data_IF_308621549591
#
_entry.id   IF_308621549591
#
_cell.length_a   1.000
_cell.length_b   1.000
_cell.length_c   1.000
_cell.angle_alpha   90.00
_cell.angle_beta   90.00
_cell.angle_gamma   90.00
#
_symmetry.space_group_name_H-M   'P 1'
#
loop_
_entity.id
_entity.type
_entity.pdbx_description
1 polymer ?
#
# COMPACT_ATOMS: atom_id res chain seq x y z
N UNK A 1 -0.48 15.54 -8.44
CA UNK A 1 -0.54 16.07 -10.19
C UNK A 1 -2.25 16.05 -10.24
N UNK A 2 -3.71 16.30 -9.59
CA UNK A 2 -4.52 16.31 -10.53
C UNK A 2 -4.84 17.44 -11.12
N UNK A 3 -3.72 18.56 -11.09
CA UNK A 3 -3.99 20.06 -11.95
C UNK A 3 -3.38 19.45 -13.17
N UNK A 4 -2.50 19.18 -13.27
CA UNK A 4 -1.34 18.48 -14.33
C UNK A 4 -2.70 17.23 -15.30
N UNK A 5 -2.87 16.49 -14.21
CA UNK A 5 -4.10 15.43 -15.24
C UNK A 5 -5.01 16.21 -15.74
N UNK A 6 -5.78 17.32 -15.34
CA UNK A 6 -6.83 17.91 -15.83
C UNK A 6 -6.46 18.96 -17.26
N UNK A 7 -5.33 18.90 -17.34
CA UNK A 7 -4.59 19.52 -18.50
C UNK A 7 -3.65 18.98 -19.69
N UNK A 8 -3.37 17.73 -18.95
CA UNK A 8 -2.14 16.36 -20.05
C UNK A 8 -3.34 15.64 -21.10
N UNK A 9 -2.74 15.48 -22.43
CA UNK A 9 -3.35 14.74 -23.34
C UNK A 9 -2.90 13.47 -23.35
N UNK A 10 -2.14 13.16 -22.46
CA UNK A 10 -1.68 11.84 -22.18
C UNK A 10 -1.56 11.49 -20.62
N UNK A 11 -2.02 10.39 -19.91
CA UNK A 11 -1.93 10.00 -18.84
C UNK A 11 -1.39 8.66 -18.27
N UNK A 12 -0.40 8.66 -17.44
CA UNK A 12 0.72 7.05 -17.41
C UNK A 12 -0.26 6.75 -16.44
N UNK A 13 -1.03 5.65 -15.84
CA UNK A 13 -1.79 4.66 -14.77
C UNK A 13 -0.80 4.12 -14.01
N UNK A 14 -0.94 4.14 -12.73
CA UNK A 14 0.20 3.74 -11.61
C UNK A 14 -0.38 1.78 -11.77
N UNK A 15 1.01 1.43 -11.65
CA UNK A 15 0.13 -0.45 -11.25
C UNK A 15 -0.71 -0.82 -10.21
N UNK A 16 -1.18 -2.21 -10.16
CA UNK A 16 -1.87 -2.43 -9.45
C UNK A 16 -1.28 -2.71 -7.66
N UNK A 17 -0.39 -2.71 -7.47
CA UNK A 17 0.79 -3.04 -6.15
C UNK A 17 0.93 -1.45 -5.96
N UNK A 18 1.16 -0.66 -6.86
CA UNK A 18 1.96 0.67 -6.42
C UNK A 18 0.49 1.50 -6.26
N UNK A 19 -0.65 1.48 -6.51
CA UNK A 19 -1.79 1.83 -5.60
C UNK A 19 -2.06 1.25 -4.61
N UNK A 20 -2.38 0.26 -4.43
CA UNK A 20 -2.37 -0.28 -2.47
C UNK A 20 -1.33 0.49 -2.02
N UNK A 21 -0.11 0.21 -1.81
CA UNK A 21 0.78 0.50 -1.44
C UNK A 21 1.60 2.09 -1.22
N UNK A 22 1.23 2.87 -2.17
CA UNK A 22 1.71 4.01 -2.15
C UNK A 22 0.14 4.61 -1.25
N UNK A 23 -0.92 4.03 -1.82
CA UNK A 23 -2.36 4.90 -0.97
C UNK A 23 -2.13 4.26 0.65
N UNK A 24 -1.72 3.55 1.28
CA UNK A 24 -1.60 3.33 2.17
C UNK A 24 -0.38 3.91 3.44
N UNK A 25 0.84 4.07 2.70
CA UNK A 25 2.14 4.73 2.92
C UNK A 25 1.85 6.35 3.29
N UNK A 26 1.11 6.80 1.79
CA UNK A 26 0.83 8.23 1.65
C UNK A 26 0.59 9.18 2.48
N UNK A 27 -0.30 9.17 3.50
CA UNK A 27 -0.99 10.03 4.59
C UNK A 27 0.64 10.00 6.19
N UNK A 28 0.52 8.56 6.00
CA UNK A 28 2.28 8.66 7.48
C UNK A 28 3.24 8.98 6.49
N UNK A 29 3.85 9.12 5.40
CA UNK A 29 5.07 9.88 4.75
C UNK A 29 5.20 11.13 4.55
N UNK A 30 3.79 11.66 4.27
CA UNK A 30 3.43 13.12 3.99
C UNK A 30 3.53 13.72 5.22
N UNK A 31 3.02 13.25 6.54
CA UNK A 31 2.67 13.75 7.74
C UNK A 31 4.73 13.31 8.49
N UNK A 32 5.06 12.71 7.93
CA UNK A 32 7.03 12.48 8.51
C UNK A 32 6.50 11.76 9.94
N UNK A 33 4.95 10.83 10.13
CA UNK A 33 5.37 10.30 11.54
C UNK A 33 6.04 9.01 11.58
N UNK A 34 5.87 8.68 10.97
CA UNK A 34 6.60 7.14 10.82
C UNK A 34 8.47 6.81 10.71
N UNK A 35 8.66 5.94 10.65
CA UNK A 35 10.47 5.79 10.44
C UNK A 35 10.28 5.12 8.53
N UNK A 36 10.70 6.22 7.75
CA UNK A 36 11.06 5.65 6.37
C UNK A 36 11.98 4.17 6.63
N UNK A 37 12.72 4.35 6.85
CA UNK A 37 13.56 3.14 6.38
C UNK A 37 13.30 1.53 6.58
N UNK A 38 12.51 1.30 7.01
CA UNK A 38 11.88 0.21 7.29
C UNK A 38 10.58 -0.16 7.44
N UNK A 39 10.36 0.42 5.73
CA UNK A 39 8.68 0.19 5.32
C UNK A 39 8.43 -1.64 4.77
N UNK A 40 7.67 -2.47 5.00
CA UNK A 40 7.43 -3.52 4.81
C UNK A 40 5.62 -3.53 3.85
N UNK A 41 6.12 -4.20 2.41
CA UNK A 41 4.62 -4.02 1.96
C UNK A 41 4.64 -5.86 1.35
N UNK A 42 3.69 -6.52 2.28
CA UNK A 42 3.77 -8.13 2.31
C UNK A 42 2.07 -7.73 1.67
N UNK A 43 2.25 -7.88 0.23
CA UNK A 43 0.95 -8.09 -0.68
C UNK A 43 0.81 -9.38 -1.36
N UNK A 44 -0.56 -9.64 -1.55
CA UNK A 44 -1.11 -10.58 -1.95
C UNK A 44 -2.40 -10.52 -3.06
N UNK A 45 -1.95 -10.93 -4.11
CA UNK A 45 -2.75 -10.63 -5.44
C UNK A 45 -3.30 -11.94 -6.46
N UNK A 46 -4.29 -11.66 -6.68
CA UNK A 46 -5.39 -13.08 -7.37
C UNK A 46 -4.55 -12.53 -8.82
N UNK A 47 -5.36 -13.87 -9.43
CA UNK A 47 -4.09 -13.98 -11.18
C UNK A 47 -4.86 -13.05 -12.11
N UNK A 48 -5.51 -12.13 -11.80
CA UNK A 48 -6.14 -11.43 -13.15
C UNK A 48 -5.15 -10.00 -13.25
N UNK A 49 -4.12 -9.79 -12.04
CA UNK A 49 -3.63 -9.04 -12.79
C UNK A 49 -2.12 -9.46 -13.20
N UNK A 50 -2.15 -10.63 -13.78
CA UNK A 50 -0.98 -11.04 -14.68
C UNK A 50 -1.09 -10.71 -16.40
N UNK A 51 -2.33 -10.17 -16.31
CA UNK A 51 -2.93 -9.44 -17.86
C UNK A 51 -3.59 -10.87 -18.44
N UNK A 52 -3.31 -10.02 -19.91
CA UNK A 52 -3.85 -11.73 -20.91
C UNK A 52 -2.46 -12.35 -21.76
N UNK A 53 -1.43 -12.39 -20.69
CA UNK A 53 0.04 -13.09 -21.75
C UNK A 53 -0.27 -14.60 -20.80
N UNK A 54 -0.40 -15.28 -21.87
CA UNK A 54 0.11 -16.90 -21.19
C UNK A 54 1.33 -16.77 -20.59
N UNK A 55 1.14 -17.52 -19.77
CA UNK A 55 2.39 -17.87 -18.92
C UNK A 55 1.56 -19.36 -17.65
N UNK A 56 2.25 -20.20 -18.11
CA UNK A 56 2.46 -21.59 -17.95
C UNK A 56 2.48 -21.58 -16.07
N UNK A 57 2.85 -20.66 -15.25
CA UNK A 57 2.89 -20.19 -13.80
C UNK A 57 1.65 -20.02 -13.47
N UNK A 58 0.55 -19.34 -14.70
CA UNK A 58 -0.94 -18.61 -14.16
C UNK A 58 -2.06 -19.73 -14.66
N UNK A 59 -1.93 -20.61 -15.51
CA UNK A 59 -2.86 -21.75 -15.80
C UNK A 59 -3.17 -22.18 -14.57
N UNK A 60 -4.37 -22.41 -14.56
CA UNK A 60 -5.02 -22.63 -13.36
C UNK A 60 -5.29 -23.99 -12.52
N UNK A 61 -4.30 -25.00 -13.56
CA UNK A 61 -3.45 -26.07 -12.66
C UNK A 61 -1.98 -25.89 -12.04
N UNK A 62 -1.82 -25.17 -12.45
CA UNK A 62 -0.89 -23.84 -11.76
C UNK A 62 -1.26 -23.37 -10.53
N UNK A 63 -2.03 -22.45 -10.00
CA UNK A 63 -2.50 -22.02 -9.20
C UNK A 63 -3.25 -22.64 -8.50
N UNK A 64 -4.53 -22.92 -8.65
CA UNK A 64 -5.65 -23.69 -7.91
C UNK A 64 -4.37 -24.48 -6.87
N UNK A 65 -5.23 -24.45 -5.62
CA UNK A 65 -4.69 -24.72 -3.99
C UNK A 65 -3.47 -24.29 -4.06
N UNK A 66 -2.50 -23.46 -4.58
CA UNK A 66 -1.22 -22.98 -4.56
C UNK A 66 -1.02 -21.42 -4.10
N UNK A 67 -0.71 -21.05 -2.64
CA UNK A 67 -0.17 -19.55 -2.51
C UNK A 67 1.16 -19.91 -2.65
N UNK A 68 1.84 -18.59 -3.24
CA UNK A 68 3.57 -18.59 -4.05
C UNK A 68 3.93 -17.45 -4.06
N UNK A 69 5.22 -16.76 -3.47
CA UNK A 69 5.73 -15.56 -3.35
C UNK A 69 6.07 -15.17 -5.14
N UNK A 70 6.32 -14.42 -5.51
CA UNK A 70 7.03 -14.21 -6.87
C UNK A 70 7.37 -12.77 -7.30
N UNK A 71 8.17 -12.45 -8.06
CA UNK A 71 9.09 -11.41 -8.33
C UNK A 71 10.26 -11.64 -7.30
N UNK A 72 10.87 -12.43 -6.79
CA UNK A 72 12.03 -12.91 -5.89
C UNK A 72 13.29 -11.98 -6.67
N UNK A 73 13.84 -12.11 -8.23
CA UNK A 73 14.84 -11.38 -8.24
C UNK A 73 14.40 -9.55 -8.97
N UNK A 74 13.48 -9.36 -8.50
CA UNK A 74 12.94 -7.92 -8.50
C UNK A 74 11.89 -7.84 -9.37
N UNK A 75 10.67 -7.03 -8.78
CA UNK A 75 9.12 -7.14 -9.28
C UNK A 75 9.26 -5.82 -10.22
N UNK A 76 8.88 -5.81 -11.35
CA UNK A 76 8.61 -4.29 -12.12
C UNK A 76 7.86 -3.07 -11.27
N UNK A 77 6.84 -3.27 -10.42
CA UNK A 77 6.39 -2.35 -9.42
C UNK A 77 6.96 -1.88 -8.46
N UNK A 78 8.75 -2.62 -7.91
CA UNK A 78 9.07 -2.11 -6.93
C UNK A 78 9.78 -0.72 -7.14
N UNK A 79 10.22 -0.41 -8.19
CA UNK A 79 11.00 1.13 -8.36
C UNK A 79 10.27 2.32 -8.63
N UNK A 80 9.04 1.68 -9.07
CA UNK A 80 7.56 2.66 -9.14
C UNK A 80 6.95 3.36 -7.78
N UNK A 81 7.18 1.93 -6.92
CA UNK A 81 6.63 2.58 -5.46
C UNK A 81 7.67 2.93 -4.80
N UNK A 82 9.10 2.71 -4.98
CA UNK A 82 9.67 3.68 -4.49
C UNK A 82 10.06 5.05 -4.60
N UNK A 83 9.97 5.42 -5.96
CA UNK A 83 10.05 6.97 -6.86
C UNK A 83 8.78 7.85 -6.03
N UNK A 84 7.78 6.77 -6.41
CA UNK A 84 6.16 7.73 -5.54
C UNK A 84 6.43 7.81 -4.10
N UNK A 85 6.85 7.12 -3.21
CA UNK A 85 6.94 7.18 -1.95
C UNK A 85 8.23 7.56 -1.41
N UNK A 86 9.19 7.98 -2.20
CA UNK A 86 10.56 8.88 -1.87
C UNK A 86 9.85 10.04 -2.49
N UNK A 87 9.22 11.01 -3.54
CA UNK A 87 9.00 11.75 -3.92
C UNK A 87 7.86 12.42 -2.98
N UNK A 88 6.89 11.63 -1.96
CA UNK A 88 6.47 12.15 -0.88
C UNK A 88 6.83 12.36 0.23
N UNK A 89 7.75 11.69 0.58
CA UNK A 89 8.98 11.85 1.77
C UNK A 89 10.01 13.53 1.21
N UNK A 90 10.31 13.49 0.13
CA UNK A 90 10.81 14.62 -0.10
C UNK A 90 9.65 16.47 -0.31
N UNK A 91 8.46 16.04 -0.80
CA UNK A 91 7.52 16.85 -1.13
C UNK A 91 7.44 17.62 0.48
N UNK A 92 7.79 17.43 1.55
CA UNK A 92 7.68 18.15 3.01
C UNK A 92 8.21 19.27 2.74
N UNK A 93 7.39 20.26 3.43
CA UNK A 93 8.21 21.49 3.37
C UNK A 93 9.70 20.75 4.88
N UNK A 94 10.66 21.55 3.88
CA UNK A 94 11.95 21.09 4.91
C UNK A 94 11.97 21.74 6.11
N UNK A 95 11.88 21.24 7.58
CA UNK A 95 12.36 21.18 8.88
C UNK A 95 13.90 20.95 8.86
N UNK A 96 14.10 19.84 8.60
CA UNK A 96 15.16 19.04 8.92
C UNK A 96 16.41 18.89 7.42
N UNK A 97 17.00 18.78 7.50
CA UNK A 97 18.40 18.85 6.14
C UNK A 97 18.62 17.35 5.90
N UNK A 98 18.29 16.50 6.29
CA UNK A 98 18.08 14.64 5.90
C UNK A 98 17.11 14.42 4.83
N UNK A 99 17.75 14.30 4.11
CA UNK A 99 17.05 12.81 2.95
C UNK A 99 16.53 11.79 3.83
N UNK A 100 15.14 11.93 4.00
CA UNK A 100 14.68 10.72 4.63
C UNK A 100 14.62 9.33 3.37
N UNK A 101 15.44 8.63 3.23
CA UNK A 101 15.75 7.61 2.50
C UNK A 101 14.46 6.87 2.56
N UNK A 102 14.15 6.16 1.40
CA UNK A 102 12.66 5.17 1.47
C UNK A 102 13.84 4.09 2.00
N UNK A 103 13.80 2.99 2.92
CA UNK A 103 14.04 1.84 3.21
C UNK A 103 12.46 0.63 2.88
N UNK A 104 12.73 -0.12 1.87
CA UNK A 104 11.35 -0.83 1.35
C UNK A 104 11.30 -2.17 1.11
N UNK A 105 10.90 -2.96 1.67
CA UNK A 105 10.71 -4.49 1.29
C UNK A 105 9.51 -4.53 0.66
N UNK A 106 9.13 -5.13 -0.58
CA UNK A 106 8.64 -5.46 -1.01
C UNK A 106 8.20 -6.74 -1.04
N UNK A 107 7.05 -7.91 -1.13
CA UNK A 107 6.89 -9.28 -1.33
C UNK A 107 5.82 -9.43 -2.06
N UNK A 108 5.96 -9.62 -3.09
CA UNK A 108 4.41 -9.91 -3.80
C UNK A 108 3.70 -11.47 -3.64
N UNK A 109 2.69 -12.26 -3.47
CA UNK A 109 2.45 -13.40 -3.50
C UNK A 109 1.21 -13.56 -4.56
N UNK A 110 1.14 -14.75 -5.20
CA UNK A 110 0.01 -15.04 -5.86
C UNK A 110 -0.70 -15.85 -5.27
N UNK A 111 -1.83 -15.62 -5.26
CA UNK A 111 -3.42 -16.73 -4.72
C UNK A 111 -3.77 -17.27 -5.46
N UNK A 112 -4.33 -18.57 -5.13
CA UNK A 112 -5.08 -19.27 -5.65
C UNK A 112 -7.14 -18.19 -6.12
N UNK A 113 -7.00 -17.39 -6.68
CA UNK A 113 -8.19 -16.19 -6.47
C UNK A 113 -8.29 -15.58 -8.26
N UNK A 114 -9.43 -15.22 -8.51
CA UNK A 114 -9.34 -14.75 -9.55
C UNK A 114 -8.90 -13.26 -9.13
N UNK A 115 -9.69 -12.13 -8.06
CA UNK A 115 -9.46 -10.97 -8.89
C UNK A 115 -9.34 -10.29 -7.26
N UNK A 116 -8.57 -9.19 -6.93
CA UNK A 116 -8.45 -8.70 -6.01
C UNK A 116 -6.76 -8.79 -5.64
N UNK A 117 -6.06 -7.47 -4.76
CA UNK A 117 -5.29 -7.15 -4.36
C UNK A 117 -5.10 -7.15 -2.51
N UNK A 118 -4.47 -7.61 -1.83
CA UNK A 118 -4.50 -7.26 -0.78
C UNK A 118 -3.58 -6.98 -0.09
N UNK A 119 -3.08 -5.50 -0.08
CA UNK A 119 -1.72 -5.34 0.57
C UNK A 119 -1.65 -4.85 2.48
N UNK A 120 -0.72 -5.72 2.74
CA UNK A 120 -0.69 -5.43 4.36
C UNK A 120 0.95 -4.77 4.44
N UNK A 121 0.68 -3.74 4.66
CA UNK A 121 1.79 -2.80 5.11
C UNK A 121 2.34 -2.37 6.41
N UNK A 122 3.26 -2.68 6.66
CA UNK A 122 4.29 -2.70 8.30
C UNK A 122 5.01 -1.19 8.04
N UNK A 123 5.17 -0.76 9.12
CA UNK A 123 5.83 0.54 9.77
C UNK A 123 5.85 0.56 10.85
N UNK A 124 6.59 1.46 11.81
CA UNK A 124 7.44 2.07 13.21
C UNK A 124 7.11 3.37 12.97
N UNK A 125 5.75 3.99 14.09
CA UNK A 125 6.16 5.39 14.60
C UNK A 125 7.23 6.22 15.04
N UNK A 126 7.46 6.99 15.20
CA UNK A 126 8.45 7.55 15.65
C UNK A 126 8.14 8.34 16.89
N UNK A 127 9.26 8.23 18.01
CA UNK A 127 8.56 7.79 19.37
C UNK A 127 8.10 9.16 19.63
N UNK A 128 8.10 10.47 18.82
CA UNK A 128 7.36 11.13 19.16
C UNK A 128 6.14 11.31 19.42
N UNK A 129 5.70 10.20 18.30
CA UNK A 129 4.01 10.07 17.49
C UNK A 129 3.03 8.87 18.09
N UNK A 130 3.68 8.49 19.40
CA UNK A 130 2.95 7.27 20.47
C UNK A 130 1.65 7.73 20.52
N UNK A 131 1.38 8.58 21.06
CA UNK A 131 -0.42 8.91 20.84
C UNK A 131 -0.83 9.78 20.00
N UNK A 132 -0.38 9.77 18.57
CA UNK A 132 -0.67 10.36 17.66
C UNK A 132 -2.12 10.06 16.88
N UNK A 133 -3.18 10.02 16.93
CA UNK A 133 -4.34 9.78 16.28
C UNK A 133 -4.33 9.46 14.42
N UNK A 134 -3.33 8.19 14.38
CA UNK A 134 -3.15 7.75 12.85
C UNK A 134 -4.48 7.47 11.92
N UNK A 135 -5.84 7.02 12.70
CA UNK A 135 -6.99 6.75 12.20
C UNK A 135 -7.80 8.39 11.73
N UNK A 136 -7.83 9.22 12.69
CA UNK A 136 -8.25 10.71 12.30
C UNK A 136 -7.22 11.14 11.42
N UNK A 137 -6.10 10.82 10.56
CA UNK A 137 -5.04 11.38 10.20
C UNK A 137 -5.65 10.97 8.78
N UNK A 138 -6.09 9.25 8.31
CA UNK A 138 -6.48 8.70 7.10
C UNK A 138 -7.91 9.33 6.83
N UNK A 139 -8.72 9.33 8.01
CA UNK A 139 -9.87 9.90 7.65
C UNK A 139 -9.91 11.58 7.14
N UNK A 140 -9.15 12.01 7.86
CA UNK A 140 -9.12 13.39 7.45
C UNK A 140 -8.08 13.54 5.54
N UNK A 141 -7.07 12.46 5.43
CA UNK A 141 -6.10 12.64 4.45
C UNK A 141 -7.42 12.41 3.02
N UNK A 142 -7.95 11.33 3.34
CA UNK A 142 -8.71 10.73 2.13
C UNK A 142 -10.51 11.60 2.18
N UNK A 143 -11.27 12.36 2.93
CA UNK A 143 -12.33 12.87 3.12
C UNK A 143 -12.53 12.97 1.84
N UNK A 144 -12.28 13.44 0.91
CA UNK A 144 -12.84 14.73 -0.49
C UNK A 144 -12.46 13.41 -1.83
N UNK A 145 -11.76 12.53 -1.41
CA UNK A 145 -11.61 11.41 -2.27
C UNK A 145 -12.55 9.89 -2.65
N UNK A 146 -13.57 9.80 -3.27
CA UNK A 146 -14.75 9.72 -3.31
C UNK A 146 -14.56 8.13 -4.04
N UNK A 147 -13.81 7.60 -4.07
CA UNK A 147 -13.25 5.91 -4.02
C UNK A 147 -12.47 5.70 -2.99
N UNK A 148 -11.69 6.35 -2.20
CA UNK A 148 -11.19 5.75 -0.92
C UNK A 148 -11.62 5.44 0.44
N UNK A 149 -12.25 4.49 0.92
CA UNK A 149 -12.97 4.61 1.95
C UNK A 149 -11.80 3.88 2.97
N UNK A 150 -12.15 4.96 4.25
CA UNK A 150 -11.44 4.49 5.59
C UNK A 150 -12.34 3.21 6.32
N UNK A 151 -11.88 2.11 6.49
CA UNK A 151 -12.71 1.81 7.60
C UNK A 151 -12.94 1.92 8.90
N UNK A 152 -13.73 1.93 9.57
CA UNK A 152 -14.09 1.92 10.96
C UNK A 152 -13.28 0.92 11.73
N UNK A 153 -12.15 1.95 12.89
CA UNK A 153 -11.67 1.01 14.14
C UNK A 153 -12.03 -0.03 14.06
N UNK A 154 -11.13 -1.10 14.17
CA UNK A 154 -11.85 -2.97 14.33
C UNK A 154 -11.87 -3.52 13.02
N UNK A 155 -12.41 -2.47 12.06
CA UNK A 155 -12.58 -3.54 11.26
C UNK A 155 -11.80 -3.72 10.02
N UNK A 156 -11.89 -4.51 9.43
CA UNK A 156 -10.86 -5.29 8.18
C UNK A 156 -11.60 -5.29 6.63
N UNK A 157 -10.70 -5.18 5.33
CA UNK A 157 -11.46 -4.77 4.00
C UNK A 157 -11.03 -6.02 3.79
N UNK A 158 -12.14 -6.52 2.64
CA UNK A 158 -11.92 -7.95 2.06
C UNK A 158 -12.04 -7.62 1.23
N UNK A 159 -11.13 -7.95 -0.22
CA UNK A 159 -10.92 -8.24 -1.45
C UNK A 159 -12.18 -8.29 -2.15
N UNK A 160 -13.13 -8.89 -2.00
CA UNK A 160 -14.30 -9.38 -2.44
C UNK A 160 -15.03 -7.98 -2.18
N UNK A 161 -14.89 -7.16 -1.24
CA UNK A 161 -16.03 -6.11 -1.39
C UNK A 161 -15.25 -4.99 -2.29
N UNK A 162 -14.56 -4.72 -2.64
CA UNK A 162 -13.83 -4.03 -3.82
C UNK A 162 -13.91 -4.50 -5.80
N UNK A 163 -14.29 -5.88 -5.48
CA UNK A 163 -14.46 -6.55 -6.63
C UNK A 163 -15.44 -5.72 -7.66
N UNK A 164 -14.64 -5.49 -9.35
CA UNK A 164 -15.60 -5.04 -9.89
C UNK A 164 -15.87 -3.19 -9.75
N UNK A 165 -14.71 -2.97 -8.91
CA UNK A 165 -14.75 -1.47 -8.83
C UNK A 165 -13.90 -0.39 -8.82
N UNK A 166 -13.58 0.75 -8.77
CA UNK A 166 -12.37 1.69 -8.43
C UNK A 166 -12.40 1.71 -7.37
N UNK A 167 -12.99 1.13 -6.23
CA UNK A 167 -12.84 1.23 -4.58
C UNK A 167 -11.90 1.07 -4.30
N UNK A 168 -10.92 1.34 -3.64
CA UNK A 168 -9.94 1.64 -2.31
C UNK A 168 -10.41 1.51 -1.13
N UNK A 169 -10.29 0.34 0.24
CA UNK A 169 -10.68 0.20 1.49
C UNK A 169 -9.50 0.15 2.09
N UNK A 170 -9.54 1.09 3.51
CA UNK A 170 -8.20 1.11 3.85
C UNK A 170 -8.77 0.77 5.60
N UNK A 171 -7.68 0.17 6.13
CA UNK A 171 -8.14 0.16 7.62
C UNK A 171 -6.64 0.52 8.60
N UNK A 172 -6.80 0.64 9.38
CA UNK A 172 -5.20 1.23 10.22
C UNK A 172 -5.17 0.45 11.49
N UNK A 173 -4.31 0.62 11.69
CA UNK A 173 -4.32 -0.38 13.38
C UNK A 173 -3.08 -0.30 13.89
N UNK A 174 -2.92 0.14 15.27
CA UNK A 174 -1.41 0.28 16.34
C UNK A 174 -1.73 -0.97 16.81
N UNK A 175 -0.51 -1.52 16.44
CA UNK A 175 -0.31 -3.10 17.24
C UNK A 175 0.05 -2.98 18.64
N UNK A 176 -0.22 -3.99 19.69
CA UNK A 176 -0.87 -3.97 20.79
C UNK A 176 0.71 -3.73 21.59
N UNK A 177 1.07 -2.74 22.31
CA UNK A 177 2.89 -3.26 22.74
C UNK A 177 3.03 -4.45 23.51
N UNK A 178 3.60 -5.20 23.27
CA UNK A 178 4.75 -6.36 24.08
C UNK A 178 5.20 -5.76 25.14
N UNK A 179 5.33 -6.59 25.96
CA UNK A 179 5.87 -6.20 27.51
C UNK A 179 7.51 -5.50 27.48
N UNK A 180 7.99 -5.82 26.33
CA UNK A 180 9.70 -5.81 26.35
C UNK A 180 9.74 -5.18 25.12
N UNK A 181 9.15 -4.33 24.42
CA UNK A 181 9.24 -3.89 22.96
C UNK A 181 8.49 -2.60 22.67
N UNK A 182 9.34 -1.92 23.24
CA UNK A 182 8.79 -0.17 23.27
C UNK A 182 8.70 0.64 21.88
N UNK A 183 8.20 -0.34 20.84
CA UNK A 183 8.36 0.36 19.31
C UNK A 183 6.86 0.10 18.91
N UNK A 184 6.09 1.48 18.99
CA UNK A 184 4.71 1.45 18.20
C UNK A 184 4.77 1.56 16.72
N UNK A 185 4.35 -0.25 16.18
CA UNK A 185 4.09 -0.55 15.26
C UNK A 185 2.56 -0.11 14.38
N UNK A 186 2.55 -0.34 13.04
CA UNK A 186 1.08 0.44 12.38
C UNK A 186 1.29 -1.05 11.50
N UNK A 187 0.35 -1.52 11.52
CA UNK A 187 -0.56 -2.63 10.29
C UNK A 187 -1.57 -1.50 9.31
N UNK A 188 -1.09 -1.70 8.12
CA UNK A 188 -2.27 -0.95 7.29
C UNK A 188 -2.33 -1.81 6.46
N UNK A 189 -4.20 -2.30 6.28
CA UNK A 189 -4.43 -3.10 5.42
C UNK A 189 -5.26 -2.21 3.72
N UNK A 190 -4.79 -2.84 3.11
CA UNK A 190 -5.23 -2.18 2.02
C UNK A 190 -5.83 -3.24 0.77
N UNK A 191 -7.28 -2.52 0.46
CA UNK A 191 -7.70 -3.87 -0.86
C UNK A 191 -8.08 -2.91 -1.82
N UNK A 192 -7.93 -3.57 -2.87
CA UNK A 192 -8.61 -2.83 -4.00
C UNK A 192 -8.56 -4.20 -5.45
N UNK A 193 -9.25 -3.64 -6.35
CA UNK A 193 -9.24 -5.30 -6.94
C UNK A 193 -8.23 -4.32 -7.99
N UNK A 194 -7.52 -5.69 -8.96
CA UNK A 194 -6.61 -5.74 -9.94
C UNK A 194 -6.62 -5.42 -10.84
N UNK A 195 -7.72 -4.95 -11.59
CA UNK A 195 -7.97 -5.00 -13.12
C UNK A 195 -7.50 -3.98 -13.57
#
# INVERSE_FOLDING_TARGET
NRKKIKTSSLIAMPGCYPTAVILGFYPLLKSGIINSCNLIADCKSGVSGAGKSLKKENMFSEVSDNFKPYGMNGHRHWPEILQELQSVANGREKQDAHRDDIGLIFSPHLLPVMRGIQATLYCQLKESYTNFDVQGLFEKTYLSEPFVYIMSEGDCPETASVKGSNNVKISVRKTKKSINVDIDSLVIYVVIDNL
#
